data_IF_329455329817
#
_entry.id   IF_329455329817
#
_cell.length_a   1.000
_cell.length_b   1.000
_cell.length_c   1.000
_cell.angle_alpha   90.00
_cell.angle_beta   90.00
_cell.angle_gamma   90.00
#
_symmetry.space_group_name_H-M   'P 1'
#
loop_
_entity.id
_entity.type
_entity.pdbx_description
1 polymer ?
#
# COMPACT_ATOMS: atom_id res chain seq x y z
N UNK A 1 -44.50 -27.36 4.41
CA UNK A 1 -42.77 -27.54 4.78
C UNK A 1 -42.36 -27.35 3.11
N UNK A 2 -41.42 -26.15 3.11
CA UNK A 2 -41.07 -25.82 1.79
C UNK A 2 -39.77 -26.69 1.44
N UNK A 3 -39.43 -27.70 0.67
CA UNK A 3 -38.15 -28.12 0.33
C UNK A 3 -37.09 -26.71 0.03
N UNK A 4 -35.98 -27.24 1.32
CA UNK A 4 -34.81 -26.19 0.74
C UNK A 4 -34.20 -26.49 -0.04
N UNK A 5 -33.74 -25.84 -0.78
CA UNK A 5 -33.10 -26.18 -2.40
C UNK A 5 -31.61 -26.86 -2.48
N UNK A 6 -31.99 -27.68 -3.96
CA UNK A 6 -31.03 -28.90 -4.48
C UNK A 6 -29.71 -27.57 -4.96
N UNK A 7 -28.68 -27.51 -3.42
CA UNK A 7 -27.58 -27.51 -3.74
C UNK A 7 -26.70 -28.32 -4.13
N UNK A 8 -25.93 -28.68 -4.83
CA UNK A 8 -25.02 -29.64 -5.25
C UNK A 8 -23.96 -29.62 -3.86
N UNK A 9 -23.70 -30.95 -3.37
CA UNK A 9 -22.61 -30.82 -1.93
C UNK A 9 -21.16 -30.63 -3.04
N UNK A 10 -20.63 -30.23 -2.11
CA UNK A 10 -18.69 -29.64 -2.50
C UNK A 10 -17.81 -31.12 -3.52
N UNK A 11 -18.62 -32.10 -3.06
CA UNK A 11 -18.42 -33.33 -3.73
C UNK A 11 -18.68 -33.42 -5.19
N UNK A 12 -19.72 -32.88 -5.37
CA UNK A 12 -20.60 -33.63 -6.27
C UNK A 12 -20.46 -31.91 -7.22
N UNK A 13 -19.93 -31.17 -6.85
CA UNK A 13 -19.43 -29.13 -7.30
C UNK A 13 -17.78 -29.96 -7.54
N UNK A 14 -17.24 -30.73 -6.87
CA UNK A 14 -16.43 -31.09 -7.64
C UNK A 14 -15.63 -32.31 -8.67
N UNK A 15 -16.25 -32.92 -8.76
CA UNK A 15 -16.94 -33.72 -9.59
C UNK A 15 -16.94 -33.07 -11.33
N UNK A 16 -18.25 -31.87 -10.99
CA UNK A 16 -18.81 -31.15 -12.41
C UNK A 16 -17.38 -30.44 -12.50
N UNK A 17 -16.64 -29.93 -11.80
CA UNK A 17 -15.43 -28.99 -11.71
C UNK A 17 -14.18 -29.48 -12.86
N UNK A 18 -14.47 -30.50 -12.12
CA UNK A 18 -13.16 -31.58 -12.82
C UNK A 18 -13.27 -31.91 -14.38
N UNK A 19 -13.82 -31.61 -15.27
CA UNK A 19 -14.19 -31.63 -16.51
C UNK A 19 -14.02 -30.11 -17.03
N UNK A 20 -13.73 -29.16 -15.94
CA UNK A 20 -14.02 -27.60 -17.06
C UNK A 20 -12.93 -27.04 -16.25
N UNK A 21 -11.89 -26.27 -16.56
CA UNK A 21 -10.52 -25.54 -16.27
C UNK A 21 -11.02 -24.53 -15.38
N UNK A 22 -12.46 -23.66 -16.16
CA UNK A 22 -12.52 -22.72 -15.67
C UNK A 22 -13.41 -23.04 -14.40
N UNK A 23 -14.47 -23.57 -14.44
CA UNK A 23 -14.89 -24.34 -13.14
C UNK A 23 -14.13 -24.74 -11.99
N UNK A 24 -13.25 -25.87 -12.67
CA UNK A 24 -12.12 -25.80 -11.32
C UNK A 24 -11.05 -25.18 -10.94
N UNK A 25 -11.55 -23.67 -11.59
CA UNK A 25 -10.23 -22.95 -10.98
C UNK A 25 -11.07 -21.55 -9.85
N UNK A 26 -12.43 -22.07 -10.41
CA UNK A 26 -13.32 -21.29 -9.43
C UNK A 26 -13.29 -21.81 -8.28
N UNK A 27 -13.81 -23.56 -8.39
CA UNK A 27 -14.07 -23.83 -6.97
C UNK A 27 -12.86 -23.98 -6.28
N UNK A 28 -11.56 -24.05 -6.41
CA UNK A 28 -9.91 -23.65 -6.14
C UNK A 28 -10.42 -22.24 -5.25
N UNK A 29 -11.02 -21.20 -6.26
CA UNK A 29 -10.27 -19.90 -5.62
C UNK A 29 -11.37 -19.76 -4.40
N UNK A 30 -13.10 -20.93 -4.42
CA UNK A 30 -13.95 -20.48 -3.15
C UNK A 30 -13.53 -21.31 -2.17
N UNK A 31 -12.57 -22.60 -2.41
CA UNK A 31 -12.41 -23.29 -1.38
C UNK A 31 -10.78 -23.40 -0.70
N UNK A 32 -9.93 -21.94 -1.45
CA UNK A 32 -8.66 -21.51 -0.81
C UNK A 32 -9.03 -20.95 0.36
N UNK A 33 -8.10 -21.91 1.25
CA UNK A 33 -8.21 -21.07 2.76
C UNK A 33 -8.57 -19.75 3.04
N UNK A 34 -8.82 -19.08 3.70
CA UNK A 34 -8.85 -17.34 3.62
C UNK A 34 -7.33 -16.75 3.72
N UNK A 35 -6.87 -15.77 3.14
CA UNK A 35 -5.10 -15.56 2.78
C UNK A 35 -4.83 -15.02 4.26
N UNK A 36 -3.12 -15.75 4.55
CA UNK A 36 -3.30 -15.05 5.65
C UNK A 36 -2.84 -13.46 6.18
N UNK A 37 -3.42 -13.23 7.33
CA UNK A 37 -3.78 -12.06 7.58
C UNK A 37 -2.58 -11.00 7.46
N UNK A 38 -2.26 -10.33 6.81
CA UNK A 38 -1.69 -8.76 6.53
C UNK A 38 -0.67 -8.88 7.50
N UNK A 39 0.44 -8.80 7.73
CA UNK A 39 1.38 -8.46 8.70
C UNK A 39 1.32 -7.27 9.09
N UNK A 40 1.34 -6.47 10.30
CA UNK A 40 0.65 -4.85 10.46
C UNK A 40 1.92 -4.06 10.52
N UNK A 41 1.33 -3.17 9.88
CA UNK A 41 1.77 -1.91 9.23
C UNK A 41 3.54 -1.39 9.75
N UNK A 42 2.96 -1.72 11.02
CA UNK A 42 4.57 -1.50 12.15
C UNK A 42 5.47 -2.59 11.78
N UNK A 43 5.33 -3.90 11.62
CA UNK A 43 6.53 -4.72 10.99
C UNK A 43 7.06 -4.36 9.93
N UNK A 44 6.54 -3.96 8.76
CA UNK A 44 6.91 -3.76 6.88
C UNK A 44 8.23 -2.81 7.10
N UNK A 45 8.96 -2.84 6.60
CA UNK A 45 10.00 -2.11 6.49
C UNK A 45 9.29 -0.70 5.31
N UNK A 46 10.37 0.59 5.56
CA UNK A 46 9.86 1.71 5.30
C UNK A 46 9.79 1.40 3.82
N UNK A 47 10.38 1.59 3.41
CA UNK A 47 10.36 1.41 1.76
C UNK A 47 9.54 0.16 1.15
N UNK A 48 8.82 -0.89 2.00
CA UNK A 48 7.81 -1.32 1.78
C UNK A 48 6.26 -1.14 2.07
N UNK A 49 6.53 -0.10 3.19
CA UNK A 49 5.00 0.41 3.37
C UNK A 49 4.31 1.41 2.30
N UNK A 50 5.65 2.51 1.63
CA UNK A 50 5.51 3.17 0.64
C UNK A 50 5.07 2.77 -0.45
N UNK A 51 5.56 1.71 -0.64
CA UNK A 51 5.17 0.78 -1.98
C UNK A 51 4.24 0.23 -2.17
N UNK A 52 3.07 0.12 -0.76
CA UNK A 52 2.36 -0.08 -0.75
C UNK A 52 0.88 0.67 -0.74
N UNK A 53 1.12 2.03 -0.76
CA UNK A 53 0.37 3.39 -1.16
C UNK A 53 -0.90 3.42 -2.32
N UNK A 54 -0.28 3.21 -3.39
CA UNK A 54 -0.85 3.55 -4.11
C UNK A 54 -2.22 2.79 -4.06
N UNK A 55 -3.66 3.62 -3.92
CA UNK A 55 -5.25 3.06 -3.61
C UNK A 55 -5.68 2.89 -2.36
N UNK A 56 -4.09 2.47 -1.92
CA UNK A 56 -4.30 2.64 0.39
C UNK A 56 -4.71 3.78 0.87
N UNK A 57 -5.63 4.08 0.87
CA UNK A 57 -5.93 5.33 1.77
C UNK A 57 -5.83 5.39 3.24
N UNK A 58 -6.22 3.68 3.88
CA UNK A 58 -6.24 3.77 5.34
C UNK A 58 -4.38 3.58 5.45
N UNK A 59 -2.87 3.71 4.64
CA UNK A 59 -1.97 3.66 5.20
C UNK A 59 -1.22 5.50 5.13
N UNK A 60 -2.18 6.61 4.90
CA UNK A 60 -1.89 7.90 4.95
C UNK A 60 -0.91 8.11 6.12
N UNK A 61 -2.06 7.97 7.32
CA UNK A 61 -1.53 8.48 8.46
C UNK A 61 -0.32 7.44 9.13
N UNK A 62 -0.27 6.33 8.41
CA UNK A 62 0.83 5.35 9.06
C UNK A 62 1.98 5.91 8.47
N UNK A 63 1.90 5.80 7.23
CA UNK A 63 3.43 6.07 6.42
C UNK A 63 3.25 7.53 6.82
N UNK A 64 2.96 9.06 6.98
CA UNK A 64 3.09 10.11 7.50
C UNK A 64 3.99 9.82 8.98
N UNK A 65 3.55 9.19 9.71
CA UNK A 65 3.80 8.68 11.19
C UNK A 65 5.45 8.10 10.75
N UNK A 66 5.14 7.39 10.22
CA UNK A 66 6.82 6.86 10.06
C UNK A 66 8.06 7.21 9.28
N UNK A 67 7.65 8.20 8.48
CA UNK A 67 8.01 9.35 7.98
C UNK A 67 8.96 10.24 9.30
N UNK A 68 7.82 10.66 9.87
CA UNK A 68 8.27 11.71 11.46
C UNK A 68 9.12 10.63 12.27
N UNK A 69 8.94 10.12 12.32
CA UNK A 69 9.86 8.67 12.92
C UNK A 69 11.50 8.96 12.54
N UNK A 70 11.80 8.27 11.10
CA UNK A 70 12.79 7.93 10.48
C UNK A 70 13.43 9.56 10.19
N UNK A 71 12.73 10.58 10.14
CA UNK A 71 13.65 11.46 10.16
C UNK A 71 14.02 12.09 11.45
N UNK A 72 13.35 11.74 12.68
CA UNK A 72 13.12 12.88 13.84
C UNK A 72 12.48 13.84 13.33
N UNK A 73 11.62 14.10 12.74
CA UNK A 73 11.21 15.75 12.72
C UNK A 73 9.60 15.15 13.19
N UNK A 74 8.83 15.54 14.31
CA UNK A 74 7.78 15.39 15.03
C UNK A 74 6.97 16.70 14.78
N UNK A 75 7.56 17.99 14.12
CA UNK A 75 6.67 19.42 14.04
C UNK A 75 5.42 18.99 13.71
N UNK A 76 4.18 19.10 13.99
CA UNK A 76 2.46 19.34 13.49
C UNK A 76 2.85 20.02 11.83
N UNK A 77 3.67 20.94 11.53
CA UNK A 77 3.81 20.79 9.82
C UNK A 77 4.25 20.25 9.12
N UNK A 78 5.31 19.85 9.75
CA UNK A 78 6.31 18.03 9.16
C UNK A 78 5.13 17.36 8.99
N UNK A 79 4.26 17.01 9.71
CA UNK A 79 3.38 15.61 9.82
C UNK A 79 2.88 15.86 8.81
N UNK A 80 1.77 17.24 8.44
CA UNK A 80 0.86 17.64 7.44
C UNK A 80 1.74 17.66 6.35
N UNK A 81 2.76 17.78 6.40
CA UNK A 81 3.22 17.55 4.87
C UNK A 81 3.56 16.72 4.51
N UNK A 82 4.37 15.57 5.26
CA UNK A 82 4.20 14.10 5.32
C UNK A 82 2.98 13.52 4.67
N UNK A 83 1.95 13.77 5.61
CA UNK A 83 0.49 12.78 5.26
C UNK A 83 0.34 13.26 3.62
N UNK A 84 0.39 14.94 3.16
CA UNK A 84 0.05 15.28 1.91
C UNK A 84 1.27 14.15 0.74
N UNK A 85 2.14 14.01 1.27
CA UNK A 85 3.25 13.71 0.35
C UNK A 85 2.87 11.78 0.24
N UNK A 86 2.28 11.38 1.47
CA UNK A 86 1.77 10.03 1.39
C UNK A 86 0.24 9.77 0.73
N UNK A 87 -0.68 10.86 0.52
CA UNK A 87 -2.33 11.06 0.19
C UNK A 87 -1.48 11.12 -1.17
N UNK A 88 -0.72 12.20 -2.26
CA UNK A 88 -0.53 11.89 -2.93
C UNK A 88 -0.12 11.06 -3.92
N UNK A 89 1.00 10.12 -3.35
CA UNK A 89 1.07 8.46 -3.52
C UNK A 89 -0.21 7.73 -3.54
N UNK A 90 -1.35 7.57 -2.33
CA UNK A 90 -2.47 6.97 -2.29
C UNK A 90 -3.62 7.41 -3.25
N UNK A 91 -3.39 8.54 -3.97
CA UNK A 91 -4.53 8.94 -5.15
C UNK A 91 -3.60 8.81 -6.29
N UNK A 92 -2.63 8.08 -6.61
CA UNK A 92 -1.95 8.09 -7.54
C UNK A 92 -1.24 8.98 -8.80
N UNK A 93 -1.73 10.20 -7.97
CA UNK A 93 -0.91 11.72 -8.47
C UNK A 93 0.37 11.53 -8.61
N UNK A 94 1.38 10.77 -7.35
CA UNK A 94 2.64 11.23 -7.55
C UNK A 94 3.00 8.90 -7.54
N UNK A 95 3.64 8.73 -8.53
CA UNK A 95 4.40 7.00 -8.18
C UNK A 95 5.04 7.23 -6.44
N UNK A 96 5.03 6.38 -6.45
CA UNK A 96 5.61 5.44 -4.99
C UNK A 96 7.13 5.50 -5.01
N UNK A 97 8.03 5.19 -5.99
CA UNK A 97 9.38 5.94 -6.47
C UNK A 97 9.90 6.96 -5.63
N UNK A 98 8.70 7.88 -6.14
CA UNK A 98 9.39 9.71 -5.84
C UNK A 98 9.59 9.49 -4.63
N UNK A 99 8.50 8.97 -4.22
CA UNK A 99 8.66 8.91 -1.83
C UNK A 99 8.95 8.57 -1.97
N UNK A 100 9.87 7.53 -2.27
CA UNK A 100 10.33 6.15 -1.53
C UNK A 100 12.33 6.75 -2.28
N UNK A 101 12.43 8.14 -3.01
CA UNK A 101 13.60 8.28 -3.47
C UNK A 101 13.84 9.72 -2.53
N UNK A 102 12.86 10.12 -2.38
CA UNK A 102 13.00 11.46 -1.16
C UNK A 102 13.25 11.09 0.02
N UNK A 103 12.43 10.14 0.86
CA UNK A 103 12.77 9.35 2.00
C UNK A 103 14.26 8.82 1.94
N UNK A 104 14.74 8.13 1.16
CA UNK A 104 16.26 7.60 1.14
C UNK A 104 17.42 8.81 1.02
N UNK A 105 16.64 10.22 0.51
CA UNK A 105 18.08 11.26 0.06
C UNK A 105 17.79 12.19 1.87
N UNK A 106 16.28 11.83 2.26
CA UNK A 106 16.20 12.38 3.69
C UNK A 106 17.04 11.65 4.90
N UNK A 107 16.83 10.49 4.76
CA UNK A 107 17.21 9.28 5.74
C UNK A 107 18.97 9.20 5.66
N UNK A 108 19.52 9.20 4.45
CA UNK A 108 20.62 9.39 4.07
C UNK A 108 21.81 9.73 5.34
N UNK A 109 23.18 9.65 5.35
CA UNK A 109 24.41 9.10 6.53
C UNK A 109 24.75 10.69 6.15
N UNK A 110 24.29 11.71 5.27
CA UNK A 110 24.76 13.34 4.66
C UNK A 110 23.83 14.07 5.15
N UNK A 111 22.80 13.52 5.72
CA UNK A 111 21.82 14.53 5.93
C UNK A 111 21.67 14.74 7.47
N UNK A 112 22.02 16.04 7.97
CA UNK A 112 21.96 17.06 8.87
C UNK A 112 20.78 17.41 9.56
N UNK A 113 19.95 17.22 8.14
CA UNK A 113 18.50 17.95 8.63
C UNK A 113 17.47 17.21 8.06
N UNK A 114 17.32 15.80 8.15
CA UNK A 114 16.82 14.34 7.47
C UNK A 114 15.33 15.29 7.38
N UNK A 115 14.51 15.57 7.76
CA UNK A 115 12.73 16.08 7.55
C UNK A 115 13.34 17.24 6.44
N UNK A 116 13.92 17.75 6.95
CA UNK A 116 14.05 19.07 5.50
C UNK A 116 14.62 18.70 4.24
N UNK A 117 15.55 17.93 4.38
CA UNK A 117 15.98 17.02 3.12
C UNK A 117 14.92 16.69 2.42
N UNK A 118 14.33 15.80 2.96
CA UNK A 118 13.03 15.23 2.44
C UNK A 118 12.11 15.83 2.14
N UNK A 119 11.61 16.90 2.31
CA UNK A 119 10.75 18.31 2.00
C UNK A 119 11.08 18.48 0.82
N UNK A 120 12.21 19.14 0.43
CA UNK A 120 13.51 19.72 -0.30
C UNK A 120 13.30 18.97 -1.47
N UNK A 121 13.88 17.49 -1.56
CA UNK A 121 13.59 16.71 -2.42
C UNK A 121 12.54 16.04 -3.00
N UNK A 122 11.54 16.00 -2.03
CA UNK A 122 10.10 15.56 -2.59
C UNK A 122 9.55 17.44 -3.34
N UNK A 123 10.03 18.36 -2.66
CA UNK A 123 9.37 19.60 -3.50
C UNK A 123 10.19 19.76 -5.36
N UNK A 124 11.64 19.30 -5.60
CA UNK A 124 12.16 19.42 -6.52
C UNK A 124 11.36 17.94 -7.43
N UNK A 125 10.96 16.99 -6.94
CA UNK A 125 10.48 16.08 -7.93
C UNK A 125 9.19 16.46 -8.58
N UNK A 126 8.54 17.14 -7.41
CA UNK A 126 7.05 17.14 -8.18
C UNK A 126 6.72 18.05 -9.25
N UNK A 127 7.74 19.05 -8.39
CA UNK A 127 8.09 20.46 -9.73
C UNK A 127 8.04 20.02 -10.96
N UNK A 128 9.18 18.91 -11.27
CA UNK A 128 9.85 18.28 -12.22
C UNK A 128 8.71 17.21 -12.98
N UNK A 129 8.30 16.96 -12.09
CA UNK A 129 6.91 15.93 -12.68
C UNK A 129 6.12 16.50 -14.06
N UNK A 130 5.82 16.35 -14.86
CA UNK A 130 5.44 16.73 -15.75
C UNK A 130 3.19 16.40 -15.72
N UNK A 131 2.53 17.59 -16.17
CA UNK A 131 1.33 17.53 -15.68
C UNK A 131 0.42 16.35 -16.97
N UNK A 132 -0.32 15.34 -15.41
CA UNK A 132 -0.45 14.37 -15.59
C UNK A 132 -1.95 14.52 -16.27
N UNK A 133 -2.42 14.49 -17.74
CA UNK A 133 -3.59 14.43 -18.05
C UNK A 133 -4.81 13.16 -17.35
#
# INVERSE_FOLDING_TARGET
RPRLGLGLTLEELAKVAGDDPILAAELARRTAPPAPPEPPPAAVPTAELLAKLPGRHDLIMIAARRLSEETGDFKVASLRTFEKMAEAVATRSVPPEVLIGCWRQGVGPKSEHKGKVLVAAWKRSVAEAPPRC
#
